data_IF_506741411991
#
_entry.id   IF_506741411991
#
_cell.length_a   1.000
_cell.length_b   1.000
_cell.length_c   1.000
_cell.angle_alpha   90.00
_cell.angle_beta   90.00
_cell.angle_gamma   90.00
#
_symmetry.space_group_name_H-M   'P 1'
#
loop_
_entity.id
_entity.type
_entity.pdbx_description
1 polymer ?
#
# COMPACT_ATOMS: atom_id res chain seq x y z
N UNK A 1 18.14 -25.85 21.32
CA UNK A 1 16.99 -25.58 21.74
C UNK A 1 17.38 -24.53 23.14
N UNK A 2 16.09 -23.36 23.36
CA UNK A 2 16.20 -22.90 24.84
C UNK A 2 16.33 -24.00 25.96
N UNK A 3 17.22 -22.98 26.76
CA UNK A 3 17.01 -24.08 28.23
C UNK A 3 15.87 -24.04 28.68
N UNK A 4 15.71 -25.50 29.38
CA UNK A 4 14.49 -25.98 29.80
C UNK A 4 13.81 -25.06 30.70
N UNK A 5 14.65 -24.83 31.92
CA UNK A 5 14.39 -24.53 33.08
C UNK A 5 14.03 -22.75 32.53
N UNK A 6 14.50 -22.22 31.54
CA UNK A 6 13.75 -21.30 31.32
C UNK A 6 12.28 -20.66 30.55
N UNK A 7 11.99 -21.79 30.41
CA UNK A 7 10.72 -22.05 29.38
C UNK A 7 9.47 -21.56 30.12
N UNK A 8 8.34 -20.71 29.81
CA UNK A 8 7.19 -20.57 30.43
C UNK A 8 6.29 -21.66 30.88
N UNK A 9 5.27 -21.91 31.37
CA UNK A 9 4.88 -22.97 31.80
C UNK A 9 4.04 -24.03 31.09
N UNK A 10 3.61 -23.35 30.04
CA UNK A 10 2.79 -23.82 29.04
C UNK A 10 3.70 -24.43 28.40
N UNK A 11 5.03 -23.73 27.89
CA UNK A 11 5.75 -24.54 26.58
C UNK A 11 6.75 -25.51 27.53
N UNK A 12 6.76 -25.34 28.95
CA UNK A 12 7.48 -26.26 29.41
C UNK A 12 6.66 -27.76 29.46
N UNK A 13 5.57 -27.57 29.65
CA UNK A 13 4.32 -29.02 29.90
C UNK A 13 4.32 -29.33 28.15
N UNK A 14 4.18 -28.24 26.83
CA UNK A 14 4.09 -29.05 26.20
C UNK A 14 5.58 -29.83 25.52
N UNK A 15 6.20 -29.28 25.76
CA UNK A 15 7.94 -30.16 26.03
C UNK A 15 7.96 -31.33 26.52
N UNK A 16 7.70 -31.55 27.71
CA UNK A 16 7.36 -32.70 28.37
C UNK A 16 6.29 -33.71 27.37
N UNK A 17 5.52 -33.39 27.27
CA UNK A 17 4.84 -34.18 26.29
C UNK A 17 4.95 -34.40 25.49
N UNK A 18 5.88 -33.69 24.38
CA UNK A 18 6.35 -34.13 23.25
C UNK A 18 7.80 -35.15 23.97
N UNK A 19 8.62 -35.28 24.79
CA UNK A 19 9.42 -36.02 24.99
C UNK A 19 9.24 -37.77 25.81
N UNK A 20 6.89 -37.45 26.23
CA UNK A 20 6.90 -38.59 26.42
C UNK A 20 6.25 -39.21 25.29
N UNK A 21 6.00 -38.69 23.85
CA UNK A 21 5.40 -38.85 22.38
C UNK A 21 6.21 -39.27 22.04
N UNK A 22 6.31 -40.64 20.88
CA UNK A 22 7.07 -41.05 19.64
C UNK A 22 7.79 -39.70 18.19
N UNK A 23 8.38 -38.99 19.50
CA UNK A 23 8.93 -38.17 18.27
C UNK A 23 10.65 -37.85 18.73
N UNK A 24 11.01 -37.80 17.65
CA UNK A 24 12.89 -37.18 17.44
C UNK A 24 12.78 -36.18 17.45
N UNK A 25 13.91 -36.07 18.84
CA UNK A 25 14.71 -34.42 18.88
C UNK A 25 15.96 -34.54 18.09
N UNK A 26 16.58 -33.68 17.50
CA UNK A 26 17.83 -33.94 16.49
C UNK A 26 18.33 -32.42 16.60
N UNK A 27 19.31 -32.23 16.87
CA UNK A 27 19.97 -30.57 16.57
C UNK A 27 19.65 -30.01 15.22
N UNK A 28 20.37 -31.17 14.46
CA UNK A 28 20.42 -30.84 12.85
C UNK A 28 19.26 -32.16 12.18
N UNK A 29 19.21 -31.85 10.91
CA UNK A 29 18.33 -32.65 10.38
C UNK A 29 19.09 -32.72 8.78
N UNK A 30 19.24 -33.95 7.58
CA UNK A 30 19.75 -33.80 6.44
C UNK A 30 18.15 -32.89 5.55
N UNK A 31 18.80 -32.07 5.48
CA UNK A 31 17.89 -31.60 4.34
C UNK A 31 17.68 -32.23 2.58
N UNK A 32 18.56 -33.15 2.54
CA UNK A 32 18.46 -33.98 1.23
C UNK A 32 17.59 -35.05 1.24
N UNK A 33 17.12 -35.29 2.93
CA UNK A 33 16.12 -36.28 2.92
C UNK A 33 14.56 -36.00 2.21
N UNK A 34 14.39 -36.79 2.09
CA UNK A 34 12.60 -36.69 1.68
C UNK A 34 11.72 -36.04 2.96
N UNK A 35 11.29 -34.96 3.32
CA UNK A 35 10.37 -34.21 4.27
C UNK A 35 9.03 -33.78 3.13
N UNK A 36 8.26 -34.13 4.28
CA UNK A 36 6.36 -34.00 3.66
C UNK A 36 6.31 -32.89 3.62
N UNK A 37 6.58 -31.61 4.86
CA UNK A 37 6.13 -31.01 5.35
C UNK A 37 7.29 -30.32 6.52
N UNK A 38 7.80 -29.11 6.59
CA UNK A 38 8.16 -28.25 7.78
C UNK A 38 6.95 -27.77 8.23
N UNK A 39 7.27 -27.70 9.34
CA UNK A 39 6.71 -26.65 10.49
C UNK A 39 7.55 -25.44 11.38
N UNK A 40 7.38 -24.31 10.86
CA UNK A 40 7.86 -23.23 11.89
C UNK A 40 6.95 -23.04 13.03
N UNK A 41 7.74 -23.08 14.21
CA UNK A 41 6.89 -22.98 15.39
C UNK A 41 8.49 -22.38 16.65
N UNK A 42 9.00 -22.05 15.51
CA UNK A 42 10.46 -21.28 16.41
C UNK A 42 10.03 -19.80 17.24
N UNK A 43 9.70 -18.70 16.33
CA UNK A 43 8.82 -17.72 16.98
C UNK A 43 8.03 -17.40 16.57
N UNK A 44 7.24 -16.26 17.52
CA UNK A 44 6.14 -15.82 16.55
C UNK A 44 5.89 -14.30 17.04
N UNK A 45 5.20 -13.46 17.40
CA UNK A 45 5.24 -11.93 18.24
C UNK A 45 5.99 -11.67 18.83
N UNK A 46 6.67 -12.39 19.20
CA UNK A 46 7.95 -12.17 20.75
C UNK A 46 8.89 -11.32 20.22
N UNK A 47 9.28 -12.33 19.41
CA UNK A 47 10.88 -12.27 18.23
C UNK A 47 11.34 -10.72 18.30
N UNK A 48 11.92 -9.98 19.08
CA UNK A 48 12.12 -8.69 18.93
C UNK A 48 13.73 -8.27 18.18
N UNK A 49 14.43 -9.04 18.02
CA UNK A 49 15.82 -9.74 17.66
C UNK A 49 16.18 -10.37 16.43
N UNK A 50 17.28 -10.28 15.84
CA UNK A 50 17.58 -10.87 14.98
C UNK A 50 17.66 -12.09 15.11
N UNK A 51 17.89 -13.22 14.10
CA UNK A 51 18.04 -14.90 14.71
C UNK A 51 19.73 -14.56 15.03
N UNK A 52 19.75 -15.81 15.82
CA UNK A 52 21.61 -15.99 15.78
C UNK A 52 21.47 -16.94 16.15
N UNK A 53 23.28 -17.80 15.92
CA UNK A 53 23.40 -19.12 16.60
C UNK A 53 22.78 -19.94 15.97
N UNK A 54 21.73 -21.33 17.06
CA UNK A 54 21.72 -22.57 16.55
C UNK A 54 20.07 -22.22 15.67
N UNK A 55 19.23 -20.78 15.84
CA UNK A 55 18.13 -20.88 15.42
C UNK A 55 17.96 -20.33 14.28
N UNK A 56 19.12 -19.21 13.76
CA UNK A 56 19.64 -19.15 12.52
C UNK A 56 19.79 -19.86 11.45
N UNK A 57 21.00 -21.12 12.08
CA UNK A 57 21.61 -22.44 11.20
C UNK A 57 19.94 -23.42 11.27
N UNK A 58 19.03 -23.30 12.16
CA UNK A 58 18.07 -24.14 11.70
C UNK A 58 16.79 -23.25 10.86
N UNK A 59 16.36 -21.56 10.81
CA UNK A 59 15.97 -21.94 9.76
C UNK A 59 16.89 -21.45 8.26
N UNK A 60 18.23 -21.49 8.38
CA UNK A 60 19.08 -22.05 7.05
C UNK A 60 18.39 -23.57 6.25
N UNK A 61 18.21 -24.08 7.18
CA UNK A 61 17.97 -25.59 6.88
C UNK A 61 16.89 -25.25 6.32
N UNK A 62 15.94 -24.92 7.33
CA UNK A 62 14.33 -24.75 6.39
C UNK A 62 13.89 -24.32 5.51
N UNK A 63 14.68 -23.33 5.41
CA UNK A 63 14.42 -22.48 3.48
C UNK A 63 15.31 -23.54 2.66
N UNK A 64 16.39 -24.40 3.28
CA UNK A 64 16.76 -25.26 1.75
C UNK A 64 15.81 -26.68 1.93
N UNK A 65 14.68 -26.63 2.37
CA UNK A 65 14.18 -28.12 2.17
C UNK A 65 13.46 -27.70 1.11
N UNK A 66 13.26 -28.94 0.29
CA UNK A 66 12.41 -29.18 -0.80
C UNK A 66 11.13 -29.83 -0.89
N UNK A 67 10.45 -28.89 0.58
CA UNK A 67 9.21 -29.51 0.66
C UNK A 67 8.19 -27.98 1.46
N UNK A 68 7.15 -28.49 1.43
CA UNK A 68 6.20 -27.31 1.92
C UNK A 68 6.25 -26.69 3.23
N UNK A 69 6.33 -25.54 3.68
CA UNK A 69 7.16 -24.46 4.75
C UNK A 69 5.70 -24.06 5.37
N UNK A 70 5.22 -24.80 6.83
CA UNK A 70 3.93 -24.14 7.52
C UNK A 70 4.45 -23.31 8.54
N UNK A 71 4.68 -21.97 8.72
CA UNK A 71 4.94 -21.30 9.84
C UNK A 71 3.47 -21.10 10.71
N UNK A 72 3.69 -21.38 12.14
CA UNK A 72 2.76 -20.95 13.04
C UNK A 72 3.07 -19.35 13.86
N UNK A 73 1.94 -19.16 13.48
CA UNK A 73 1.86 -17.60 13.76
C UNK A 73 2.59 -15.79 12.81
N UNK A 74 4.17 -16.37 13.03
CA UNK A 74 4.25 -16.00 12.23
C UNK A 74 5.69 -16.04 11.85
N UNK A 75 6.14 -16.04 10.42
CA UNK A 75 7.32 -16.90 9.93
C UNK A 75 8.47 -16.21 10.86
N UNK A 76 9.22 -17.05 11.43
CA UNK A 76 10.68 -16.96 12.29
C UNK A 76 11.54 -15.90 11.77
N UNK A 77 11.76 -14.42 12.46
CA UNK A 77 12.83 -13.68 11.98
C UNK A 77 12.42 -12.73 11.39
N UNK A 78 10.62 -12.61 11.07
CA UNK A 78 10.03 -11.66 10.26
C UNK A 78 9.34 -10.67 11.76
N UNK A 79 9.45 -9.89 11.46
CA UNK A 79 8.58 -8.59 12.36
C UNK A 79 7.08 -8.30 11.77
N UNK A 80 6.40 -8.86 12.99
CA UNK A 80 4.50 -8.90 12.48
C UNK A 80 3.87 -7.49 12.75
N UNK A 81 4.94 -6.44 12.86
CA UNK A 81 4.12 -5.29 12.65
C UNK A 81 4.33 -4.51 11.59
N UNK A 82 5.35 -4.31 10.57
CA UNK A 82 6.33 -3.97 9.83
C UNK A 82 6.74 -4.84 8.65
N UNK A 83 6.74 -6.02 8.93
CA UNK A 83 6.98 -7.10 7.79
C UNK A 83 8.41 -7.11 7.11
N UNK A 84 9.00 -6.31 8.21
CA UNK A 84 10.64 -6.19 7.72
C UNK A 84 11.37 -7.23 8.32
N UNK A 85 12.26 -7.94 7.47
CA UNK A 85 13.43 -9.10 8.14
C UNK A 85 14.05 -8.51 9.27
N UNK A 86 13.74 -9.14 10.46
CA UNK A 86 14.94 -8.36 11.76
C UNK A 86 16.10 -8.54 11.76
N UNK A 87 16.80 -7.75 11.61
CA UNK A 87 18.44 -7.68 11.47
C UNK A 87 18.27 -7.61 10.07
N UNK A 88 17.61 -7.87 8.70
CA UNK A 88 17.98 -7.90 7.84
C UNK A 88 18.56 -8.53 6.73
N UNK A 89 18.30 -9.86 7.52
CA UNK A 89 19.58 -11.14 6.73
C UNK A 89 18.50 -12.17 6.60
N UNK A 90 17.40 -12.74 8.33
CA UNK A 90 17.21 -14.21 7.39
C UNK A 90 15.96 -14.07 8.18
N UNK A 91 15.02 -14.83 7.29
CA UNK A 91 13.30 -15.49 8.24
C UNK A 91 12.83 -16.71 7.19
N UNK A 92 12.67 -17.79 7.98
CA UNK A 92 11.60 -18.56 7.13
C UNK A 92 10.95 -17.96 6.21
N UNK A 93 10.95 -18.54 5.50
CA UNK A 93 9.91 -18.50 3.80
C UNK A 93 8.87 -19.89 4.03
N UNK A 94 7.69 -19.14 4.29
CA UNK A 94 6.55 -20.32 3.99
C UNK A 94 5.80 -19.98 2.96
N UNK A 95 5.73 -21.29 3.04
CA UNK A 95 4.31 -21.38 1.69
C UNK A 95 2.87 -20.87 2.25
N UNK A 96 2.65 -21.22 3.67
CA UNK A 96 1.38 -21.01 4.52
C UNK A 96 1.72 -20.31 5.69
N UNK A 97 0.82 -19.55 6.60
CA UNK A 97 1.21 -18.95 7.18
C UNK A 97 -0.21 -19.00 8.19
N UNK A 98 0.00 -20.07 9.13
CA UNK A 98 -1.25 -19.93 10.01
C UNK A 98 -1.25 -18.76 11.08
N UNK A 99 -2.12 -17.44 11.15
CA UNK A 99 -1.60 -16.66 12.05
C UNK A 99 -3.01 -16.45 13.34
N UNK A 100 -2.40 -17.10 14.51
CA UNK A 100 -3.24 -16.92 15.33
C UNK A 100 -3.87 -15.90 16.25
N UNK A 101 -5.51 -15.84 16.30
CA UNK A 101 -6.23 -15.08 17.10
C UNK A 101 -6.46 -13.62 16.12
N UNK A 102 -5.58 -13.10 15.77
CA UNK A 102 -5.46 -11.64 14.64
C UNK A 102 -4.95 -11.63 13.71
N UNK A 103 -5.40 -11.33 13.14
CA UNK A 103 -3.93 -10.98 11.25
C UNK A 103 -3.17 -9.42 11.80
N UNK A 104 -2.63 -9.94 11.29
CA UNK A 104 -0.89 -9.20 11.96
C UNK A 104 -0.37 -8.20 10.71
N UNK A 105 -0.04 -7.10 10.36
CA UNK A 105 0.34 -5.95 9.38
C UNK A 105 1.28 -6.75 8.45
N UNK A 106 2.32 -7.05 9.12
CA UNK A 106 3.82 -7.04 8.93
C UNK A 106 3.85 -8.42 7.82
N UNK A 107 2.56 -9.37 7.97
CA UNK A 107 2.53 -10.57 6.59
C UNK A 107 2.05 -9.76 5.39
N UNK A 108 1.58 -8.75 5.44
CA UNK A 108 0.24 -8.24 4.22
C UNK A 108 1.40 -6.83 3.48
N UNK A 109 2.76 -6.56 4.44
CA UNK A 109 2.93 -5.25 3.56
C UNK A 109 4.36 -5.61 3.49
N UNK A 110 5.18 -4.70 2.84
CA UNK A 110 6.66 -4.64 2.45
C UNK A 110 7.14 -6.14 2.03
N UNK A 111 8.36 -6.96 2.85
CA UNK A 111 9.00 -8.08 2.76
C UNK A 111 8.41 -9.36 3.09
N UNK A 112 7.52 -8.61 3.96
CA UNK A 112 6.33 -9.64 4.65
C UNK A 112 5.82 -10.43 3.37
N UNK A 113 5.45 -9.94 2.58
CA UNK A 113 4.60 -11.18 1.59
C UNK A 113 5.41 -11.93 0.89
N UNK A 114 6.43 -11.77 0.57
CA UNK A 114 7.81 -13.09 0.41
C UNK A 114 7.63 -14.13 0.98
N UNK A 115 7.56 -13.81 2.74
CA UNK A 115 7.85 -15.03 3.32
C UNK A 115 6.43 -15.26 4.35
N UNK A 116 5.46 -14.72 3.93
CA UNK A 116 4.34 -15.34 4.71
C UNK A 116 3.10 -16.38 3.84
N UNK A 117 3.46 -16.24 2.80
CA UNK A 117 2.40 -17.17 1.59
C UNK A 117 1.81 -17.23 1.62
N UNK A 118 0.62 -17.88 1.67
CA UNK A 118 -0.89 -18.24 1.82
C UNK A 118 -1.23 -17.82 3.57
N UNK A 119 -1.55 -16.58 3.59
CA UNK A 119 -1.85 -16.58 5.33
C UNK A 119 -3.51 -17.16 5.82
N UNK A 120 -3.80 -18.04 6.60
CA UNK A 120 -4.98 -18.15 7.34
C UNK A 120 -4.90 -17.64 8.33
N UNK A 121 -6.18 -17.15 9.13
CA UNK A 121 -6.40 -16.57 10.37
C UNK A 121 -6.87 -17.62 10.98
N UNK A 122 -6.61 -18.23 12.94
CA UNK A 122 -7.71 -19.16 13.37
C UNK A 122 -7.53 -18.11 14.66
N UNK A 123 -9.18 -17.89 14.89
CA UNK A 123 -9.61 -16.89 16.27
C UNK A 123 -9.61 -17.90 17.37
N UNK A 124 -8.58 -19.40 17.25
CA UNK A 124 -8.61 -20.38 18.35
C UNK A 124 -9.98 -19.90 18.99
N UNK A 125 -11.11 -20.20 18.69
CA UNK A 125 -12.34 -19.94 19.00
C UNK A 125 -12.82 -18.79 20.24
N UNK A 126 -11.87 -18.04 19.66
CA UNK A 126 -12.10 -16.28 20.95
C UNK A 126 -12.71 -15.50 19.47
N UNK A 127 -13.85 -14.81 20.46
CA UNK A 127 -14.87 -13.87 19.92
C UNK A 127 -13.85 -12.51 19.25
N UNK A 128 -12.98 -12.38 18.73
CA UNK A 128 -12.49 -11.21 18.20
C UNK A 128 -12.56 -10.10 18.03
N UNK A 129 -14.28 -10.22 18.22
CA UNK A 129 -14.77 -8.66 17.57
C UNK A 129 -15.02 -7.76 18.86
N UNK A 130 -14.39 -8.77 20.16
CA UNK A 130 -14.71 -8.25 21.73
C UNK A 130 -13.25 -7.45 22.02
N UNK A 131 -12.44 -7.61 21.00
CA UNK A 131 -10.86 -7.09 21.16
C UNK A 131 -11.00 -5.62 21.53
N UNK A 132 -11.64 -5.03 20.30
CA UNK A 132 -12.12 -4.04 20.01
C UNK A 132 -11.95 -3.30 18.68
N UNK A 133 -11.30 -2.48 18.23
CA UNK A 133 -10.97 -1.74 16.80
C UNK A 133 -9.82 -2.07 16.29
N UNK A 134 -9.65 -2.75 15.01
CA UNK A 134 -8.17 -3.19 14.78
C UNK A 134 -7.31 -1.83 14.53
N UNK A 135 -6.18 -2.06 14.68
CA UNK A 135 -5.05 -1.65 13.88
C UNK A 135 -5.20 -0.71 12.56
N UNK A 136 -5.22 -1.97 11.86
CA UNK A 136 -6.10 -2.00 9.97
C UNK A 136 -6.66 -2.51 9.36
N UNK A 137 -6.79 -2.77 8.65
CA UNK A 137 -7.94 -3.80 7.70
C UNK A 137 -7.36 -4.32 6.72
N UNK A 138 -7.77 -5.67 6.25
CA UNK A 138 -7.18 -6.04 5.50
C UNK A 138 -8.02 -5.65 3.52
N UNK A 139 -7.82 -5.01 3.07
CA UNK A 139 -8.98 -4.51 1.72
C UNK A 139 -9.43 -5.68 1.36
N UNK A 140 -10.65 -5.88 1.24
CA UNK A 140 -11.55 -7.14 0.48
C UNK A 140 -12.30 -6.12 -0.52
N UNK A 141 -13.16 -6.74 -1.74
CA UNK A 141 -14.34 -5.83 -2.26
C UNK A 141 -15.46 -5.74 -1.29
N UNK A 142 -15.37 -6.33 -0.56
CA UNK A 142 -16.82 -6.24 0.57
C UNK A 142 -16.70 -5.53 1.70
N UNK A 143 -15.74 -4.93 1.55
CA UNK A 143 -15.78 -3.16 2.82
C UNK A 143 -16.43 -2.12 1.76
N UNK A 144 -16.37 -2.09 0.34
CA UNK A 144 -16.88 -1.31 -1.07
C UNK A 144 -17.64 -1.70 -1.85
N UNK A 145 -18.80 -1.68 -0.76
CA UNK A 145 -20.11 -2.54 -1.99
C UNK A 145 -20.96 -1.50 -2.61
N UNK A 146 -20.52 0.12 -2.02
CA UNK A 146 -21.40 0.96 -3.00
C UNK A 146 -20.52 1.39 -4.66
N UNK A 147 -19.17 1.02 -4.30
CA UNK A 147 -18.22 1.01 -5.51
C UNK A 147 -18.69 0.62 -6.70
N UNK A 148 -18.99 -0.68 -6.35
CA UNK A 148 -19.84 -1.66 -7.08
C UNK A 148 -21.21 -1.62 -7.80
N UNK A 149 -21.86 -0.79 -7.62
CA UNK A 149 -23.30 -0.41 -7.51
C UNK A 149 -23.94 -0.18 -9.02
N UNK A 150 -23.80 -0.47 -9.84
CA UNK A 150 -24.66 -0.35 -10.89
C UNK A 150 -25.11 1.12 -11.30
N UNK A 151 -24.78 1.53 -12.82
CA UNK A 151 -25.06 2.74 -12.83
C UNK A 151 -26.69 3.05 -13.42
N UNK A 152 -27.61 4.02 -12.86
CA UNK A 152 -28.69 4.45 -13.43
C UNK A 152 -28.89 4.38 -15.26
N UNK A 153 -29.78 3.98 -15.71
CA UNK A 153 -30.43 3.85 -17.09
C UNK A 153 -30.36 5.04 -17.67
N UNK A 154 -30.80 6.32 -16.40
CA UNK A 154 -31.40 7.17 -16.72
C UNK A 154 -30.22 8.23 -16.57
N UNK A 155 -29.19 8.51 -17.08
CA UNK A 155 -27.71 9.03 -16.54
C UNK A 155 -27.35 9.73 -17.96
N UNK A 156 -26.51 10.55 -17.83
CA UNK A 156 -26.26 11.03 -18.83
C UNK A 156 -24.47 11.41 -18.74
N UNK A 157 -23.96 11.96 -19.04
CA UNK A 157 -22.09 12.43 -19.08
C UNK A 157 -22.12 13.16 -17.88
N UNK A 158 -22.79 14.28 -17.71
CA UNK A 158 -22.44 14.86 -16.14
C UNK A 158 -23.03 14.15 -14.92
N UNK A 159 -23.79 13.30 -14.87
CA UNK A 159 -24.04 12.40 -13.64
C UNK A 159 -22.80 11.47 -13.61
N UNK A 160 -21.53 11.48 -13.66
CA UNK A 160 -20.34 10.46 -13.47
C UNK A 160 -19.06 11.54 -13.14
N UNK A 161 -19.58 12.67 -13.18
CA UNK A 161 -18.50 13.62 -12.71
C UNK A 161 -17.49 14.16 -13.91
N UNK A 162 -16.82 15.47 -14.15
CA UNK A 162 -15.79 15.37 -14.85
C UNK A 162 -14.29 15.40 -14.24
N UNK A 163 -13.45 14.94 -15.10
CA UNK A 163 -12.17 14.56 -14.04
C UNK A 163 -10.86 15.50 -15.02
N UNK A 164 -10.25 16.24 -14.66
CA UNK A 164 -9.17 17.16 -15.20
C UNK A 164 -7.69 16.75 -14.95
N UNK A 165 -7.13 15.85 -15.89
CA UNK A 165 -5.39 15.68 -15.19
C UNK A 165 -4.21 16.99 -15.80
N UNK A 166 -4.19 17.12 -15.21
CA UNK A 166 -2.88 18.11 -14.84
C UNK A 166 -1.50 17.32 -14.88
N UNK A 167 -0.46 17.49 -15.98
CA UNK A 167 0.66 17.14 -16.01
C UNK A 167 1.72 17.40 -17.45
N UNK A 168 2.09 16.62 -17.76
CA UNK A 168 2.68 16.24 -19.04
C UNK A 168 3.44 17.89 -19.30
N UNK A 169 4.90 17.53 -18.78
CA UNK A 169 5.71 18.55 -19.02
C UNK A 169 6.69 17.68 -20.34
N UNK A 170 7.30 18.73 -20.99
CA UNK A 170 8.54 18.45 -22.72
C UNK A 170 8.47 16.85 -22.26
N UNK A 171 8.49 16.17 -23.16
CA UNK A 171 8.98 14.53 -22.95
C UNK A 171 8.01 13.70 -22.36
N UNK A 172 6.99 13.91 -21.29
CA UNK A 172 6.20 13.39 -20.34
C UNK A 172 4.70 13.56 -20.37
N UNK A 173 4.17 13.57 -22.00
CA UNK A 173 2.86 13.53 -22.04
C UNK A 173 2.45 11.76 -21.86
N UNK A 174 3.05 11.42 -21.76
CA UNK A 174 2.68 9.58 -22.09
C UNK A 174 1.75 9.62 -20.12
N UNK A 175 2.24 10.26 -19.25
CA UNK A 175 2.29 10.33 -18.14
C UNK A 175 0.21 10.94 -17.73
N UNK A 176 0.23 11.85 -18.35
CA UNK A 176 -0.95 12.87 -18.66
C UNK A 176 -2.50 11.73 -19.14
N UNK A 177 -1.51 10.73 -20.51
CA UNK A 177 -1.96 10.36 -21.01
C UNK A 177 -2.88 8.86 -20.48
N UNK A 178 -1.94 8.35 -19.76
CA UNK A 178 -1.94 6.95 -19.00
C UNK A 178 -3.56 7.58 -17.74
N UNK A 179 -3.22 8.39 -17.29
CA UNK A 179 -3.76 8.58 -16.13
C UNK A 179 -5.17 9.14 -16.56
N UNK A 180 -5.36 10.20 -17.83
CA UNK A 180 -6.22 10.32 -18.48
C UNK A 180 -7.16 9.04 -19.61
N UNK A 181 -6.50 8.63 -19.45
CA UNK A 181 -7.45 7.23 -20.05
C UNK A 181 -7.71 6.19 -19.07
N UNK A 182 -7.18 6.08 -17.99
CA UNK A 182 -7.71 5.06 -16.99
C UNK A 182 -8.89 5.79 -16.28
N UNK A 183 -8.89 7.84 -16.29
CA UNK A 183 -9.94 8.13 -15.92
C UNK A 183 -11.34 7.88 -16.39
N UNK A 184 -11.56 7.54 -18.10
CA UNK A 184 -12.61 7.50 -18.90
C UNK A 184 -12.79 6.16 -18.68
N UNK A 185 -11.84 4.91 -18.86
CA UNK A 185 -12.03 3.48 -18.90
C UNK A 185 -12.43 3.58 -17.40
N UNK A 186 -12.27 3.86 -16.17
CA UNK A 186 -13.17 4.02 -14.77
C UNK A 186 -14.57 5.01 -14.85
N UNK A 187 -14.92 5.20 -16.14
CA UNK A 187 -16.05 5.66 -16.51
C UNK A 187 -16.37 7.21 -16.29
N UNK A 188 -15.42 8.36 -16.15
CA UNK A 188 -15.43 9.86 -15.70
C UNK A 188 -16.71 10.26 -16.75
N UNK A 189 -17.56 11.25 -16.94
CA UNK A 189 -18.48 11.42 -17.62
C UNK A 189 -17.50 12.15 -18.71
N UNK A 190 -17.03 13.34 -18.43
CA UNK A 190 -15.78 13.64 -19.24
C UNK A 190 -14.30 13.98 -18.62
N UNK A 191 -13.44 13.51 -19.48
CA UNK A 191 -12.07 13.89 -19.28
C UNK A 191 -11.19 15.02 -20.02
N UNK A 192 -10.46 16.10 -19.27
CA UNK A 192 -9.88 16.93 -19.88
C UNK A 192 -8.02 16.77 -19.38
N UNK A 193 -7.62 16.13 -20.79
CA UNK A 193 -5.72 15.91 -20.20
C UNK A 193 -5.66 17.17 -20.61
N UNK A 194 -4.82 17.79 -19.56
CA UNK A 194 -4.47 19.40 -19.43
C UNK A 194 -3.01 19.21 -19.41
N UNK A 195 -2.34 19.43 -20.62
CA UNK A 195 -0.85 19.27 -20.62
C UNK A 195 0.21 20.80 -19.88
N UNK A 196 1.26 20.83 -19.45
CA UNK A 196 2.28 21.36 -18.79
C UNK A 196 2.65 22.00 -20.24
N UNK A 197 3.15 20.94 -21.00
CA UNK A 197 4.15 21.56 -22.36
C UNK A 197 3.48 21.18 -23.57
N UNK A 198 2.54 21.49 -24.62
CA UNK A 198 3.03 20.92 -26.29
C UNK A 198 2.13 19.94 -25.87
N UNK A 199 0.55 20.38 -25.54
CA UNK A 199 -0.27 19.31 -25.60
C UNK A 199 -0.95 18.57 -26.96
N UNK A 200 -1.16 16.95 -27.37
CA UNK A 200 -1.25 16.83 -28.99
C UNK A 200 -2.84 18.06 -29.08
N UNK A 201 -2.56 17.36 -30.25
CA UNK A 201 -4.06 18.10 -31.32
C UNK A 201 -5.29 16.96 -30.47
N UNK A 202 -4.67 15.18 -30.41
CA UNK A 202 -6.31 14.73 -29.55
C UNK A 202 -5.11 13.63 -29.44
N UNK A 203 -5.39 12.15 -29.05
CA UNK A 203 -5.20 11.25 -28.42
C UNK A 203 -5.68 10.08 -29.28
N UNK A 204 -5.05 9.40 -29.96
CA UNK A 204 -5.33 8.17 -31.65
C UNK A 204 -6.23 7.14 -31.19
N UNK A 205 -5.90 6.97 -29.80
CA UNK A 205 -6.19 5.83 -29.17
C UNK A 205 -7.42 5.91 -28.60
N UNK A 206 -7.76 7.02 -27.96
CA UNK A 206 -8.97 7.48 -27.06
C UNK A 206 -9.44 8.93 -27.62
N UNK A 207 -9.79 8.97 -28.72
CA UNK A 207 -10.25 10.57 -29.45
C UNK A 207 -11.38 11.07 -28.74
N UNK A 208 -11.95 10.32 -27.41
CA UNK A 208 -12.97 10.69 -26.36
C UNK A 208 -12.34 12.20 -25.69
N UNK A 209 -10.55 12.09 -25.43
CA UNK A 209 -10.28 12.97 -24.31
C UNK A 209 -9.79 13.72 -24.92
N UNK A 210 -10.33 15.33 -24.33
CA UNK A 210 -10.07 16.72 -24.56
C UNK A 210 -8.81 16.96 -24.13
N UNK A 211 -7.69 16.88 -25.32
CA UNK A 211 -6.55 17.42 -24.56
C UNK A 211 -6.00 19.03 -24.63
N UNK A 212 -5.79 19.65 -23.93
CA UNK A 212 -6.25 21.51 -23.66
C UNK A 212 -4.73 21.92 -22.70
N UNK A 213 -4.24 23.13 -23.18
CA UNK A 213 -3.27 23.42 -22.56
C UNK A 213 -3.65 23.48 -21.37
N UNK A 214 -2.82 23.44 -19.86
CA UNK A 214 -2.92 23.20 -18.80
C UNK A 214 -2.88 24.70 -18.63
N UNK A 215 -2.43 26.09 -19.17
CA UNK A 215 -2.67 27.23 -18.12
C UNK A 215 -4.08 27.93 -18.31
N UNK A 216 -4.47 27.40 -20.04
CA UNK A 216 -5.93 27.62 -20.24
C UNK A 216 -7.06 26.76 -19.88
N UNK A 217 -6.75 26.07 -18.95
CA UNK A 217 -8.34 25.10 -17.84
C UNK A 217 -8.99 25.78 -16.98
N UNK A 218 -10.18 25.85 -17.03
CA UNK A 218 -10.72 26.60 -15.50
C UNK A 218 -11.27 25.31 -14.97
N UNK A 219 -11.10 25.20 -13.69
CA UNK A 219 -10.79 24.32 -12.67
C UNK A 219 -12.61 24.05 -11.38
N UNK A 220 -13.84 24.31 -12.24
CA UNK A 220 -14.46 24.88 -11.95
C UNK A 220 -15.64 23.81 -11.09
N UNK A 221 -15.58 22.54 -11.77
CA UNK A 221 -16.30 21.52 -11.34
C UNK A 221 -15.50 19.85 -11.32
N UNK A 222 -15.95 19.30 -11.24
CA UNK A 222 -15.75 17.41 -10.98
C UNK A 222 -14.00 17.66 -10.20
N UNK A 223 -13.44 16.39 -10.33
CA UNK A 223 -12.04 16.36 -9.95
C UNK A 223 -11.46 16.31 -10.51
N UNK A 224 -9.75 17.04 -9.74
CA UNK A 224 -8.62 17.32 -10.54
C UNK A 224 -7.33 15.84 -9.96
N UNK A 225 -6.76 15.26 -10.92
CA UNK A 225 -5.67 14.71 -11.05
C UNK A 225 -4.14 16.09 -11.09
N UNK A 226 -3.53 15.93 -10.77
CA UNK A 226 -2.06 16.63 -10.55
C UNK A 226 -0.59 15.99 -10.45
N UNK A 227 0.50 16.20 -11.20
CA UNK A 227 1.53 15.78 -11.20
C UNK A 227 2.06 14.52 -12.17
N UNK A 228 1.52 13.72 -12.40
CA UNK A 228 1.96 13.03 -13.59
C UNK A 228 2.61 13.56 -14.71
N UNK A 229 4.16 13.54 -14.69
CA UNK A 229 5.30 13.82 -15.24
C UNK A 229 4.94 15.14 -15.59
N UNK A 230 4.70 16.18 -14.28
CA UNK A 230 4.56 17.46 -14.16
C UNK A 230 5.42 18.48 -14.22
N UNK A 231 7.06 17.50 -13.96
CA UNK A 231 8.69 18.39 -13.71
C UNK A 231 8.31 19.38 -12.79
N UNK A 232 9.34 20.12 -12.41
CA UNK A 232 9.67 21.09 -11.27
C UNK A 232 9.78 22.01 -11.73
N UNK A 233 9.60 22.72 -12.93
CA UNK A 233 9.39 24.26 -13.45
C UNK A 233 8.66 25.25 -12.59
N UNK A 234 9.06 26.40 -12.47
CA UNK A 234 7.79 27.53 -11.92
C UNK A 234 6.33 27.36 -12.30
N UNK A 235 6.02 27.35 -13.65
CA UNK A 235 5.02 27.22 -14.55
C UNK A 235 4.81 25.80 -13.82
N UNK A 236 4.87 24.35 -13.28
CA UNK A 236 4.44 23.23 -11.99
C UNK A 236 4.33 23.88 -11.55
N UNK A 237 4.58 24.41 -10.42
CA UNK A 237 4.59 25.15 -9.11
C UNK A 237 3.41 25.96 -8.97
N UNK A 238 3.07 26.74 -10.33
CA UNK A 238 1.71 27.70 -10.20
C UNK A 238 0.40 26.98 -10.51
N UNK A 239 0.88 25.43 -11.58
CA UNK A 239 -0.48 25.22 -11.69
C UNK A 239 -1.00 24.09 -9.87
N UNK A 240 0.44 23.40 -9.52
CA UNK A 240 -0.14 22.89 -8.28
C UNK A 240 -0.84 23.75 -7.17
N UNK A 241 -0.24 24.96 -7.35
CA UNK A 241 -0.34 26.56 -6.37
C UNK A 241 -1.92 26.47 -7.07
N UNK A 242 -2.65 26.66 -8.05
CA UNK A 242 -3.61 26.94 -9.00
C UNK A 242 -4.70 25.70 -8.18
N UNK A 243 -3.98 24.53 -8.50
CA UNK A 243 -4.90 23.13 -7.80
C UNK A 243 -5.07 23.34 -6.50
N UNK A 244 -4.59 23.54 -5.65
CA UNK A 244 -4.55 23.59 -4.05
C UNK A 244 -5.63 24.67 -3.51
N UNK A 245 -5.79 25.51 -4.12
CA UNK A 245 -6.51 26.68 -4.06
C UNK A 245 -8.12 26.43 -4.76
N UNK A 246 -8.27 25.12 -5.45
CA UNK A 246 -9.66 24.88 -5.85
C UNK A 246 -10.37 23.86 -4.66
N UNK A 247 -12.29 24.39 -4.71
CA UNK A 247 -12.75 23.68 -3.78
C UNK A 247 -13.13 22.66 -4.24
N UNK A 248 -12.62 21.58 -5.16
CA UNK A 248 -12.90 20.28 -5.99
C UNK A 248 -12.42 19.16 -5.02
N UNK A 249 -12.24 18.11 -5.38
CA UNK A 249 -11.40 16.77 -5.35
C UNK A 249 -9.95 16.65 -5.31
N UNK A 250 -9.04 15.73 -5.13
CA UNK A 250 -7.72 16.48 -5.34
C UNK A 250 -6.97 15.34 -5.65
N UNK A 251 -6.33 14.69 -6.57
CA UNK A 251 -5.32 13.76 -6.51
C UNK A 251 -3.66 14.22 -6.24
N UNK A 252 -2.90 14.21 -6.02
CA UNK A 252 -1.80 14.62 -5.90
C UNK A 252 -0.84 13.37 -6.58
N UNK A 253 0.24 13.19 -7.25
CA UNK A 253 0.46 12.40 -7.57
C UNK A 253 1.90 12.56 -8.07
N UNK A 254 3.18 12.34 -8.30
CA UNK A 254 4.51 11.94 -8.88
C UNK A 254 5.03 13.63 -8.36
N UNK A 255 5.25 14.57 -9.48
CA UNK A 255 5.99 15.97 -9.48
C UNK A 255 4.90 17.15 -8.23
N UNK A 256 3.86 16.58 -8.39
CA UNK A 256 2.92 17.64 -7.37
C UNK A 256 3.15 17.36 -6.11
N UNK A 257 3.57 16.16 -5.69
CA UNK A 257 4.05 15.63 -4.18
C UNK A 257 5.38 16.22 -4.29
N UNK A 258 6.62 16.13 -5.10
CA UNK A 258 7.83 16.27 -4.89
C UNK A 258 7.90 17.81 -4.92
N UNK A 259 6.85 18.92 -5.66
CA UNK A 259 6.89 20.10 -5.47
C UNK A 259 6.37 20.60 -3.69
N UNK A 260 5.02 19.82 -2.95
CA UNK A 260 4.93 20.13 -2.09
C UNK A 260 5.40 19.64 -1.05
N UNK A 261 6.52 18.35 -0.89
CA UNK A 261 7.57 18.43 -0.11
C UNK A 261 8.73 19.53 -0.33
N UNK A 262 9.26 20.51 -1.34
CA UNK A 262 9.55 21.16 -1.20
C UNK A 262 9.40 22.38 -0.81
N UNK A 263 8.44 22.53 -0.88
CA UNK A 263 7.76 24.18 -0.72
C UNK A 263 6.60 24.17 0.26
N UNK A 264 7.12 24.99 1.75
CA UNK A 264 6.64 25.07 2.91
C UNK A 264 5.03 25.49 2.50
N UNK A 265 5.20 26.79 1.78
CA UNK A 265 3.61 27.13 1.21
C UNK A 265 2.91 26.47 1.07
N UNK A 266 3.08 25.21 0.08
CA UNK A 266 2.08 24.38 -0.78
C UNK A 266 1.88 23.31 -0.04
N UNK A 267 2.59 22.93 0.88
CA UNK A 267 2.25 22.06 2.13
C UNK A 267 1.10 22.63 2.90
N UNK A 268 1.19 23.89 3.96
CA UNK A 268 0.67 25.02 4.91
C UNK A 268 -0.73 24.79 3.69
N UNK A 269 -0.84 25.11 2.26
CA UNK A 269 -1.98 24.85 1.63
C UNK A 269 -3.24 23.90 1.49
N UNK A 270 -2.03 22.62 1.28
CA UNK A 270 -2.40 20.84 1.04
C UNK A 270 -3.13 20.74 3.01
N UNK A 271 -2.67 21.09 3.85
CA UNK A 271 -3.00 20.17 5.08
C UNK A 271 -4.10 21.03 5.55
N UNK A 272 -4.62 22.86 4.74
CA UNK A 272 -5.86 23.13 5.11
C UNK A 272 -7.26 23.50 4.25
N UNK A 273 -6.58 22.15 3.17
CA UNK A 273 -8.02 21.98 2.01
C UNK A 273 -8.94 21.61 3.33
N UNK A 274 -10.15 21.98 2.52
CA UNK A 274 -11.62 21.16 2.81
C UNK A 274 -11.72 20.18 2.22
N UNK A 275 -11.81 20.50 0.84
CA UNK A 275 -12.14 19.74 -0.21
C UNK A 275 -11.53 18.59 -0.03
N UNK A 276 -11.98 16.67 -0.44
CA UNK A 276 -10.99 15.77 -0.61
C UNK A 276 -10.03 15.23 -1.25
N UNK A 277 -9.11 15.55 -0.47
CA UNK A 277 -7.30 15.16 -1.18
C UNK A 277 -7.12 14.03 -0.78
N UNK A 278 -6.68 13.16 -1.76
CA UNK A 278 -5.79 11.50 -2.06
C UNK A 278 -4.65 12.02 -2.41
N UNK A 279 -3.33 11.32 -1.73
CA UNK A 279 -1.91 11.18 -2.35
C UNK A 279 -1.68 10.41 -2.74
N UNK A 280 -0.78 9.81 -3.61
CA UNK A 280 -0.18 8.35 -3.56
C UNK A 280 1.05 8.31 -3.72
N UNK A 281 1.87 8.61 -3.04
CA UNK A 281 3.45 8.73 -2.51
C UNK A 281 3.96 7.44 -3.01
N UNK A 282 5.08 7.20 -3.35
CA UNK A 282 5.89 5.80 -3.40
C UNK A 282 6.48 5.86 -2.13
N UNK A 283 7.52 5.33 -1.89
CA UNK A 283 8.34 5.55 -0.52
C UNK A 283 9.35 6.16 -0.62
N UNK A 284 10.21 6.79 -1.88
CA UNK A 284 11.02 7.85 -1.94
C UNK A 284 10.18 9.03 -2.08
N UNK A 285 8.89 9.21 -2.27
CA UNK A 285 8.36 10.40 -1.98
C UNK A 285 7.46 11.08 -1.18
N UNK A 286 7.47 9.55 0.04
CA UNK A 286 6.37 9.95 1.20
C UNK A 286 7.74 10.44 1.94
N UNK A 287 9.62 9.71 1.76
CA UNK A 287 10.10 10.29 2.62
C UNK A 287 10.60 11.60 2.55
N UNK A 288 10.60 12.37 1.29
CA UNK A 288 10.75 13.92 0.80
C UNK A 288 9.67 14.41 1.99
N UNK A 289 8.41 14.33 1.86
CA UNK A 289 7.13 14.61 1.83
C UNK A 289 7.52 14.70 3.76
N UNK A 290 8.26 14.02 4.38
CA UNK A 290 7.97 13.79 5.90
C UNK A 290 9.97 14.07 5.86
N UNK A 291 10.23 14.18 5.46
CA UNK A 291 11.92 14.68 5.63
C UNK A 291 12.97 13.80 5.83
N UNK A 292 12.75 12.72 5.62
CA UNK A 292 13.23 11.08 6.36
C UNK A 292 14.06 10.45 5.11
N UNK A 293 14.63 9.54 5.19
CA UNK A 293 15.07 8.55 4.46
C UNK A 293 14.17 7.52 3.95
N UNK A 294 14.13 6.43 2.71
CA UNK A 294 13.06 5.70 2.05
C UNK A 294 13.46 4.52 2.62
N UNK A 295 14.80 4.24 3.70
CA UNK A 295 14.98 2.38 4.64
C UNK A 295 13.76 3.40 5.77
N UNK A 296 13.84 4.45 6.69
CA UNK A 296 12.82 5.07 7.43
C UNK A 296 11.35 4.43 7.33
N UNK A 297 11.03 5.45 5.81
CA UNK A 297 9.50 4.89 5.55
C UNK A 297 9.57 3.10 5.08
N UNK A 298 10.41 2.44 4.66
CA UNK A 298 9.93 1.31 4.04
C UNK A 298 9.78 0.06 5.64
N UNK A 299 10.51 0.54 6.58
CA UNK A 299 10.50 0.43 7.61
C UNK A 299 9.02 0.35 8.77
N UNK A 300 8.62 1.75 8.05
CA UNK A 300 7.89 2.21 9.09
C UNK A 300 6.41 2.45 8.65
N UNK A 301 5.96 1.73 7.40
CA UNK A 301 5.18 2.61 6.82
C UNK A 301 3.81 2.60 6.81
N UNK A 302 2.78 1.54 7.93
CA UNK A 302 1.74 2.32 8.59
C UNK A 302 1.61 3.20 9.18
N UNK A 303 2.93 3.60 9.56
CA UNK A 303 2.98 4.80 11.08
C UNK A 303 3.43 5.94 9.91
N UNK A 304 4.21 5.73 8.52
CA UNK A 304 4.32 7.28 8.02
C UNK A 304 2.85 7.27 7.15
N UNK A 305 2.23 6.27 6.76
CA UNK A 305 1.18 7.22 6.02
C UNK A 305 0.12 7.30 6.72
N UNK A 306 0.07 7.05 8.33
CA UNK A 306 -0.92 7.66 8.94
C UNK A 306 -0.80 9.33 9.64
N UNK A 307 1.06 9.07 9.35
CA UNK A 307 1.40 10.86 9.74
C UNK A 307 0.88 11.62 8.53
N UNK A 308 1.51 11.38 7.25
CA UNK A 308 1.01 12.20 5.83
C UNK A 308 -0.11 12.02 6.02
N UNK A 309 -1.47 11.60 6.29
CA UNK A 309 -2.85 11.88 6.37
C UNK A 309 -2.74 12.76 7.06
N UNK A 310 -2.28 12.45 8.93
CA UNK A 310 -2.97 13.58 9.23
C UNK A 310 -2.57 14.85 9.04
N UNK A 311 -1.17 15.08 8.91
CA UNK A 311 -0.15 16.33 8.45
C UNK A 311 -0.90 17.25 7.53
N UNK A 312 -1.54 16.49 6.47
CA UNK A 312 -1.63 17.25 4.98
C UNK A 312 -3.74 16.87 5.42
N UNK A 313 -3.95 16.65 6.03
CA UNK A 313 -5.61 16.30 6.20
C UNK A 313 -6.24 15.84 5.01
N UNK A 314 -5.49 14.88 4.46
CA UNK A 314 -5.54 14.09 3.30
C UNK A 314 -6.01 12.67 3.76
N UNK A 315 -6.53 11.55 2.90
CA UNK A 315 -5.92 10.03 2.22
C UNK A 315 -4.93 9.92 1.61
N UNK A 316 -4.04 8.52 1.91
CA UNK A 316 -2.70 8.83 1.39
C UNK A 316 -2.95 6.92 1.33
N UNK A 317 -2.31 7.01 0.09
CA UNK A 317 -1.82 5.19 -0.46
C UNK A 317 -0.28 5.25 -0.59
N UNK A 318 0.35 4.67 0.52
CA UNK A 318 1.48 4.40 0.49
C UNK A 318 1.69 3.34 -0.08
N UNK A 319 2.30 3.75 -1.52
CA UNK A 319 2.32 2.60 -3.15
C UNK A 319 3.70 1.67 -2.61
N UNK A 320 3.56 0.37 -2.98
CA UNK A 320 4.97 -0.89 -2.63
C UNK A 320 3.93 -2.13 -2.31
N UNK A 321 4.83 -2.73 -2.08
CA UNK A 321 4.21 -4.46 -1.92
C UNK A 321 3.35 -4.34 -0.38
N UNK A 322 2.22 -4.51 -0.67
CA UNK A 322 0.98 -4.32 0.38
C UNK A 322 0.96 -2.50 0.89
N UNK A 323 0.24 -1.96 -0.46
CA UNK A 323 0.39 -0.59 -0.69
C UNK A 323 -0.82 -0.29 1.12
N UNK A 324 -0.50 0.71 1.57
CA UNK A 324 -0.97 0.89 3.14
C UNK A 324 -2.24 2.18 2.58
N UNK A 325 -3.19 2.35 2.76
CA UNK A 325 -4.32 3.21 2.76
C UNK A 325 -4.13 3.99 4.14
N UNK A 326 -3.95 5.24 4.39
CA UNK A 326 -4.46 6.09 5.45
C UNK A 326 -5.84 7.32 5.28
N UNK A 327 -6.19 7.38 6.21
CA UNK A 327 -7.16 8.62 6.49
C UNK A 327 -6.49 9.35 7.60
N UNK A 328 -6.79 10.54 7.22
CA UNK A 328 -6.80 11.59 8.62
C UNK A 328 -7.25 11.36 9.82
N UNK A 329 -8.90 10.62 9.62
CA UNK A 329 -9.24 10.20 11.00
C UNK A 329 -8.91 9.04 11.85
N UNK A 330 -7.75 8.45 11.58
CA UNK A 330 -6.80 7.20 12.01
C UNK A 330 -6.96 5.84 11.16
N UNK A 331 -7.95 6.00 10.55
CA UNK A 331 -8.43 5.11 9.70
C UNK A 331 -7.14 4.25 8.72
N UNK A 332 -6.92 3.06 8.85
CA UNK A 332 -5.70 2.33 8.32
C UNK A 332 -5.69 1.04 7.48
N UNK A 333 -5.60 0.68 6.08
CA UNK A 333 -6.00 -0.76 5.66
C UNK A 333 -4.91 -0.83 5.27
N UNK A 334 -4.58 -2.13 4.11
CA UNK A 334 -3.34 -2.75 3.19
C UNK A 334 -4.13 -3.29 2.10
N UNK A 335 -3.71 -3.00 1.04
CA UNK A 335 -4.05 -3.64 -0.47
C UNK A 335 -3.08 -5.46 -0.55
N UNK A 336 -3.61 -5.76 0.03
CA UNK A 336 -2.98 -7.46 -0.28
C UNK A 336 -3.10 -7.87 -1.93
N UNK A 337 -4.00 -7.35 -2.84
CA UNK A 337 -3.64 -7.54 -4.21
C UNK A 337 -2.03 -6.89 -4.84
N UNK A 338 -1.96 -7.27 -6.00
CA UNK A 338 -1.15 -6.99 -7.01
C UNK A 338 0.15 -7.91 -6.90
N UNK A 339 0.98 -7.46 -7.64
CA UNK A 339 1.97 -8.26 -8.20
C UNK A 339 3.11 -7.37 -8.62
N UNK A 340 4.76 -7.90 -8.78
CA UNK A 340 5.76 -7.76 -8.66
C UNK A 340 5.86 -6.89 -10.87
N UNK A 341 4.79 -7.49 -11.59
CA UNK A 341 4.45 -6.78 -12.93
C UNK A 341 4.05 -5.12 -12.73
N UNK A 342 3.52 -4.48 -11.77
CA UNK A 342 3.34 -3.26 -11.45
C UNK A 342 4.32 -2.48 -11.06
N UNK A 343 5.67 -3.06 -11.14
CA UNK A 343 7.05 -2.02 -10.77
C UNK A 343 7.80 -1.65 -11.99
N UNK A 344 6.67 -0.79 -12.75
CA UNK A 344 7.03 -0.43 -14.33
C UNK A 344 6.43 1.18 -14.23
N UNK A 345 7.14 1.50 -15.16
CA UNK A 345 6.97 2.88 -15.26
C UNK A 345 5.53 2.89 -15.94
N UNK A 346 4.24 4.32 -15.39
CA UNK A 346 3.34 4.57 -15.84
C UNK A 346 2.22 3.55 -14.83
N UNK A 347 2.37 2.81 -13.65
CA UNK A 347 1.42 1.84 -13.28
C UNK A 347 1.05 3.08 -11.89
N UNK A 348 1.76 3.88 -11.32
CA UNK A 348 1.37 4.90 -10.77
C UNK A 348 0.40 6.01 -11.76
N UNK A 349 0.15 6.58 -12.41
CA UNK A 349 -0.32 7.44 -13.37
C UNK A 349 -1.73 6.69 -13.68
N UNK A 350 -1.84 5.61 -13.69
CA UNK A 350 -3.26 4.74 -13.78
C UNK A 350 -3.75 4.52 -12.68
N UNK A 351 -3.14 4.14 -11.45
CA UNK A 351 -3.60 4.26 -10.30
C UNK A 351 -4.62 6.21 -10.04
N UNK A 352 -3.21 6.76 -10.23
CA UNK A 352 -4.01 8.50 -10.01
C UNK A 352 -4.72 8.36 -11.02
N UNK A 353 -5.18 8.31 -12.00
CA UNK A 353 -6.57 8.29 -13.18
C UNK A 353 -8.21 7.79 -12.38
N UNK A 354 -7.57 6.54 -11.76
CA UNK A 354 -8.71 5.54 -11.10
C UNK A 354 -9.34 6.40 -10.25
N UNK A 355 -8.34 6.95 -9.51
CA UNK A 355 -8.56 7.67 -8.22
C UNK A 355 -9.87 9.16 -8.70
N UNK A 356 -9.03 10.05 -9.56
CA UNK A 356 -9.86 10.85 -10.18
C UNK A 356 -11.28 10.68 -10.67
N UNK A 357 -11.05 9.67 -11.09
CA UNK A 357 -12.50 9.27 -11.84
C UNK A 357 -13.71 8.41 -10.56
N UNK A 358 -12.74 8.41 -9.46
CA UNK A 358 -14.05 7.33 -8.28
C UNK A 358 -14.43 9.08 -7.52
N UNK A 359 -13.64 9.76 -7.18
CA UNK A 359 -13.70 11.08 -6.81
C UNK A 359 -15.12 11.88 -7.39
N UNK A 360 -14.61 11.98 -8.73
CA UNK A 360 -15.82 12.23 -9.52
C UNK A 360 -17.06 12.37 -9.93
N UNK A 361 -17.62 11.16 -9.22
CA UNK A 361 -18.33 10.22 -8.64
C UNK A 361 -18.43 10.67 -7.30
N UNK A 362 -18.31 11.25 -6.43
CA UNK A 362 -18.46 12.20 -5.27
C UNK A 362 -18.27 10.52 -4.44
N UNK A 363 -17.43 9.29 -4.80
CA UNK A 363 -17.03 8.52 -3.28
C UNK A 363 -16.49 9.12 -2.71
N UNK A 364 -15.93 9.00 -1.36
CA UNK A 364 -14.98 9.60 -0.16
C UNK A 364 -14.11 9.71 -0.33
N UNK A 365 -12.94 10.24 -0.16
CA UNK A 365 -11.28 9.99 -0.75
C UNK A 365 -11.30 8.89 -0.01
N UNK A 366 -11.43 7.80 1.31
CA UNK A 366 -11.17 7.07 1.83
C UNK A 366 -11.41 5.35 0.73
N UNK A 367 -13.06 5.77 0.72
CA UNK A 367 -13.96 4.64 -0.20
C UNK A 367 -13.26 4.67 -1.57
N UNK A 368 -12.39 5.73 -2.48
CA UNK A 368 -11.78 6.00 -3.30
C UNK A 368 -10.08 5.23 -3.27
N UNK A 369 -9.53 5.68 -2.19
CA UNK A 369 -8.71 5.00 -1.46
C UNK A 369 -7.99 3.32 -1.62
#
# INVERSE_FOLDING_TARGET
MADPQRLPTDALAAYQRARGAKVQFVDRFDVTAHWALAIDGLFGIGLARPLAGPFAAAVEQINALNCPVLAIDVPSGLDADNGGVLGGALAVRADTTLTLIADKPGLHTGSGRDYAGKVVVDALGLDVETFGAPLARLITPALFPDVFIARAHASHKGSFGDVTVIGGAAGMSGAVLLAARMSAMAGAGRVFAAFAAAPPAFDPVHPELMCRDATAIELHQGAVVIGPGLGNARAAHDLVARALSTHLPLVLDADALNLVAQEYGLQQRLARRRAPSLLTPHPAEAARLIGSDTSQVQDNRLSVAAELAARFNACVILKGSGSVVAAADGRLAINPTGNPALATAGSGDVLAGLCGALLARHHSAWETA
#
